data_IF_744112038832
#
_entry.id   IF_744112038832
#
_cell.length_a   1.000
_cell.length_b   1.000
_cell.length_c   1.000
_cell.angle_alpha   90.00
_cell.angle_beta   90.00
_cell.angle_gamma   90.00
#
_symmetry.space_group_name_H-M   'P 1'
#
loop_
_entity.id
_entity.type
_entity.pdbx_description
1 polymer ?
#
# COMPACT_ATOMS: atom_id res chain seq x y z
N UNK A 1 -18.39 20.97 -60.64
CA UNK A 1 -18.38 22.19 -60.00
C UNK A 1 -19.14 21.39 -58.53
N UNK A 2 -18.49 21.46 -57.82
CA UNK A 2 -18.90 21.01 -56.32
C UNK A 2 -18.85 22.56 -55.87
N UNK A 3 -20.45 22.97 -54.94
CA UNK A 3 -20.72 23.30 -54.89
C UNK A 3 -20.25 23.97 -53.39
N UNK A 4 -19.39 24.93 -52.70
CA UNK A 4 -18.80 24.80 -50.91
C UNK A 4 -20.39 24.32 -50.41
N UNK A 5 -20.58 23.49 -49.66
CA UNK A 5 -21.02 23.36 -48.28
C UNK A 5 -21.69 24.36 -47.99
N UNK A 6 -22.61 25.01 -47.23
CA UNK A 6 -22.58 26.55 -46.92
C UNK A 6 -21.94 26.60 -45.00
N UNK A 7 -21.15 27.72 -45.17
CA UNK A 7 -20.16 27.22 -44.00
C UNK A 7 -21.36 27.64 -42.64
N UNK A 8 -21.58 27.00 -41.77
CA UNK A 8 -22.26 27.10 -40.65
C UNK A 8 -21.67 28.01 -39.91
N UNK A 9 -22.67 29.07 -39.35
CA UNK A 9 -22.07 30.14 -38.63
C UNK A 9 -21.63 29.50 -37.63
N UNK A 10 -20.75 29.48 -36.99
CA UNK A 10 -20.36 29.43 -35.79
C UNK A 10 -21.45 29.89 -34.70
N UNK A 11 -22.12 28.99 -33.92
CA UNK A 11 -23.58 29.37 -33.13
C UNK A 11 -23.01 29.86 -31.81
N UNK A 12 -22.98 31.48 -31.04
CA UNK A 12 -22.95 31.48 -30.01
C UNK A 12 -23.48 30.22 -29.03
N UNK A 13 -22.84 30.15 -28.12
CA UNK A 13 -23.24 29.41 -27.05
C UNK A 13 -23.58 27.74 -27.30
N UNK A 14 -23.14 27.32 -28.16
CA UNK A 14 -23.05 25.42 -28.75
C UNK A 14 -23.90 24.61 -27.29
N UNK A 15 -23.36 24.92 -26.28
CA UNK A 15 -23.94 24.12 -25.20
C UNK A 15 -25.09 24.30 -24.47
N UNK A 16 -25.86 25.38 -24.72
CA UNK A 16 -27.02 25.64 -24.60
C UNK A 16 -28.40 25.65 -25.25
N UNK A 17 -29.11 25.25 -24.80
CA UNK A 17 -30.38 25.17 -25.38
C UNK A 17 -31.29 25.88 -25.53
N UNK A 18 -31.59 26.55 -26.59
CA UNK A 18 -32.22 27.03 -27.60
C UNK A 18 -33.85 27.04 -27.87
N UNK A 19 -34.88 27.63 -27.40
CA UNK A 19 -36.51 27.81 -27.19
C UNK A 19 -36.27 28.86 -28.28
N UNK A 20 -36.95 28.83 -29.57
CA UNK A 20 -37.11 29.79 -30.62
C UNK A 20 -39.17 29.89 -30.35
N UNK A 21 -39.22 31.04 -29.83
CA UNK A 21 -40.96 31.51 -29.81
C UNK A 21 -40.97 31.88 -31.13
N UNK A 22 -42.45 31.91 -31.43
CA UNK A 22 -42.98 32.66 -32.48
C UNK A 22 -43.29 33.98 -32.79
N UNK A 23 -43.30 34.69 -31.17
CA UNK A 23 -43.30 36.37 -31.97
C UNK A 23 -41.73 36.91 -31.11
N UNK A 24 -40.88 35.66 -31.11
CA UNK A 24 -39.55 36.73 -30.36
C UNK A 24 -38.44 36.54 -31.74
N UNK A 25 -37.40 37.53 -31.77
CA UNK A 25 -36.34 37.25 -32.99
C UNK A 25 -35.23 36.82 -32.52
N UNK A 26 -34.71 36.80 -31.09
CA UNK A 26 -33.89 35.92 -30.37
C UNK A 26 -34.49 34.74 -29.64
N UNK A 27 -33.46 33.51 -29.76
CA UNK A 27 -33.80 32.36 -28.94
C UNK A 27 -33.79 32.81 -27.27
N UNK A 28 -34.42 31.99 -26.15
CA UNK A 28 -33.82 31.98 -24.91
C UNK A 28 -33.35 30.45 -24.44
N UNK A 29 -32.25 30.59 -23.87
CA UNK A 29 -30.78 29.61 -23.81
C UNK A 29 -31.40 29.39 -22.36
N UNK A 30 -30.82 27.63 -22.52
CA UNK A 30 -31.30 27.62 -21.37
C UNK A 30 -30.26 26.23 -21.15
N UNK A 31 -29.61 26.21 -19.48
CA UNK A 31 -28.14 25.40 -18.86
C UNK A 31 -29.28 23.96 -19.18
N UNK A 32 -29.27 22.87 -20.02
CA UNK A 32 -29.92 21.76 -19.36
C UNK A 32 -28.79 21.17 -19.36
N UNK A 33 -28.39 19.77 -18.91
CA UNK A 33 -26.88 19.18 -18.90
C UNK A 33 -27.26 18.28 -20.00
N UNK A 34 -25.91 18.46 -20.83
CA UNK A 34 -26.04 17.60 -21.78
C UNK A 34 -25.19 16.33 -22.00
N UNK A 35 -25.21 15.65 -21.24
CA UNK A 35 -25.28 14.26 -20.71
C UNK A 35 -26.19 13.41 -21.18
N UNK A 36 -27.97 13.84 -20.67
CA UNK A 36 -28.99 13.69 -21.15
C UNK A 36 -29.89 14.28 -22.18
N UNK A 37 -30.20 13.26 -23.08
CA UNK A 37 -30.78 13.59 -24.54
C UNK A 37 -32.21 13.34 -24.73
N UNK A 38 -33.19 13.68 -25.27
CA UNK A 38 -34.64 13.12 -25.64
C UNK A 38 -34.46 12.45 -27.26
N UNK A 39 -34.80 11.55 -27.95
CA UNK A 39 -35.20 11.06 -28.71
C UNK A 39 -36.72 11.00 -28.92
N UNK A 40 -37.30 11.49 -30.15
CA UNK A 40 -38.65 11.18 -30.56
C UNK A 40 -38.78 10.73 -31.85
N UNK A 41 -38.39 9.05 -31.68
CA UNK A 41 -38.51 8.03 -32.64
C UNK A 41 -40.07 7.89 -33.67
N UNK A 42 -41.12 8.37 -33.35
CA UNK A 42 -42.36 8.54 -33.47
C UNK A 42 -42.64 9.70 -33.99
N UNK A 43 -42.16 11.28 -33.76
CA UNK A 43 -42.43 12.15 -34.12
C UNK A 43 -43.73 12.51 -33.77
N UNK A 44 -44.10 12.39 -32.58
CA UNK A 44 -45.33 12.75 -31.40
C UNK A 44 -45.15 13.78 -31.10
N UNK A 45 -43.70 14.93 -31.26
CA UNK A 45 -43.44 15.84 -30.71
C UNK A 45 -44.27 16.87 -31.93
N UNK A 46 -44.57 17.93 -30.75
CA UNK A 46 -45.19 19.49 -31.38
C UNK A 46 -44.03 20.34 -31.66
N UNK A 47 -43.33 20.40 -30.53
CA UNK A 47 -42.33 21.80 -30.27
C UNK A 47 -41.09 21.08 -29.56
N UNK A 48 -40.24 21.28 -29.85
CA UNK A 48 -38.84 21.12 -28.95
C UNK A 48 -37.98 22.10 -28.66
N UNK A 49 -36.82 21.80 -27.90
CA UNK A 49 -35.76 22.78 -27.89
C UNK A 49 -34.63 22.09 -27.84
N UNK A 50 -33.13 22.78 -28.66
CA UNK A 50 -32.07 21.60 -29.06
C UNK A 50 -31.10 22.49 -28.68
N UNK A 51 -30.29 22.10 -27.79
CA UNK A 51 -28.67 22.69 -28.27
C UNK A 51 -27.76 22.31 -29.21
N UNK A 52 -26.60 22.25 -29.31
CA UNK A 52 -25.66 22.23 -30.89
C UNK A 52 -25.87 20.84 -30.46
N UNK A 53 -25.48 19.68 -29.85
CA UNK A 53 -25.67 18.10 -29.85
C UNK A 53 -26.60 17.44 -29.45
N UNK A 54 -27.90 18.03 -28.97
CA UNK A 54 -28.66 16.98 -28.52
C UNK A 54 -30.45 17.77 -27.54
N UNK A 55 -31.28 17.39 -28.41
CA UNK A 55 -32.50 17.52 -27.72
C UNK A 55 -33.01 17.78 -26.19
N UNK A 56 -33.38 18.44 -26.07
CA UNK A 56 -33.67 18.52 -24.09
C UNK A 56 -35.02 18.89 -23.62
N UNK A 57 -36.03 19.45 -24.74
CA UNK A 57 -37.41 19.66 -24.32
C UNK A 57 -38.19 18.97 -25.66
N UNK A 58 -39.10 18.73 -24.86
CA UNK A 58 -40.03 18.19 -26.17
C UNK A 58 -41.51 18.37 -25.49
N UNK A 59 -42.46 18.88 -26.15
CA UNK A 59 -43.82 18.98 -26.06
C UNK A 59 -44.56 18.02 -26.75
N UNK A 60 -45.42 17.48 -26.09
CA UNK A 60 -46.81 16.67 -26.71
C UNK A 60 -47.77 16.69 -26.69
N UNK A 61 -48.87 16.92 -27.18
CA UNK A 61 -50.07 17.02 -27.11
C UNK A 61 -51.01 15.87 -26.49
N UNK A 62 -51.73 15.37 -25.73
CA UNK A 62 -52.43 14.47 -24.81
C UNK A 62 -53.76 14.67 -25.01
N UNK A 63 -54.56 14.41 -25.53
CA UNK A 63 -56.11 14.71 -25.35
C UNK A 63 -56.33 16.14 -25.31
N UNK A 64 -56.80 16.88 -24.31
CA UNK A 64 -56.86 18.25 -24.29
C UNK A 64 -56.08 18.76 -22.97
N UNK A 65 -54.72 18.25 -22.87
CA UNK A 65 -53.77 18.43 -22.26
C UNK A 65 -52.21 18.43 -22.85
N UNK A 66 -51.44 19.47 -22.52
CA UNK A 66 -50.09 19.64 -22.78
C UNK A 66 -48.82 18.41 -21.97
N UNK A 67 -47.96 18.03 -22.61
CA UNK A 67 -47.00 17.33 -21.90
C UNK A 67 -46.05 17.96 -22.55
N UNK A 68 -45.16 18.61 -21.14
CA UNK A 68 -44.06 18.80 -21.41
C UNK A 68 -42.73 18.10 -20.74
N UNK A 69 -41.76 17.33 -21.31
CA UNK A 69 -40.98 16.67 -20.64
C UNK A 69 -39.40 17.02 -20.96
N UNK A 70 -38.64 17.38 -20.04
CA UNK A 70 -37.73 17.45 -20.15
C UNK A 70 -36.16 16.62 -19.79
N UNK A 71 -35.27 16.81 -20.22
CA UNK A 71 -33.98 15.89 -20.08
C UNK A 71 -34.01 16.20 -18.20
N UNK A 72 -33.69 17.08 -17.30
CA UNK A 72 -33.26 17.05 -15.90
C UNK A 72 -33.98 18.71 -15.78
N UNK A 73 -34.03 18.39 -14.76
CA UNK A 73 -34.46 19.57 -13.35
C UNK A 73 -34.28 20.40 -12.96
N UNK A 74 -32.46 19.93 -13.11
CA UNK A 74 -31.19 20.90 -12.64
C UNK A 74 -31.31 21.87 -12.73
N UNK A 75 -31.23 22.52 -13.84
CA UNK A 75 -31.88 24.09 -14.18
C UNK A 75 -32.69 25.22 -13.18
N UNK A 76 -33.40 24.11 -12.56
CA UNK A 76 -34.26 24.88 -11.53
C UNK A 76 -33.98 24.51 -10.17
N UNK A 77 -33.01 23.84 -9.81
CA UNK A 77 -32.18 24.32 -8.61
C UNK A 77 -32.03 25.38 -8.43
N UNK A 78 -31.61 25.58 -6.77
CA UNK A 78 -30.85 26.79 -6.21
C UNK A 78 -29.99 27.38 -6.75
N UNK A 79 -28.50 26.64 -6.93
CA UNK A 79 -27.54 27.03 -7.56
C UNK A 79 -27.79 27.66 -9.63
N UNK A 80 -28.73 27.26 -10.11
CA UNK A 80 -28.45 27.54 -11.45
C UNK A 80 -29.77 28.43 -11.67
N UNK A 81 -30.96 28.13 -10.57
CA UNK A 81 -32.49 28.98 -11.45
C UNK A 81 -31.93 30.69 -11.91
N UNK A 82 -31.01 30.79 -11.21
CA UNK A 82 -30.59 32.64 -11.58
C UNK A 82 -29.83 32.75 -12.76
N UNK A 83 -29.72 31.60 -13.14
CA UNK A 83 -28.06 31.71 -14.55
C UNK A 83 -29.45 31.76 -16.18
N UNK A 84 -28.57 32.41 -16.87
CA UNK A 84 -29.09 31.98 -18.14
C UNK A 84 -30.87 32.23 -18.03
N UNK A 85 -31.99 32.02 -18.71
CA UNK A 85 -33.00 31.76 -18.77
C UNK A 85 -34.13 30.62 -18.07
N UNK A 86 -33.62 30.50 -17.11
CA UNK A 86 -33.74 29.26 -16.46
C UNK A 86 -35.23 29.53 -15.74
N UNK A 87 -34.99 30.63 -15.17
CA UNK A 87 -36.31 30.93 -14.24
C UNK A 87 -37.56 31.26 -15.30
N UNK A 88 -36.96 32.02 -16.36
CA UNK A 88 -38.03 32.23 -17.39
C UNK A 88 -38.71 31.11 -18.18
N UNK A 89 -37.77 29.91 -17.94
CA UNK A 89 -38.51 28.98 -18.76
C UNK A 89 -39.60 27.94 -17.67
N UNK A 90 -39.47 28.10 -16.45
CA UNK A 90 -39.86 28.20 -15.44
C UNK A 90 -41.28 28.71 -15.62
N UNK A 91 -41.39 30.00 -15.58
CA UNK A 91 -42.56 30.53 -15.39
C UNK A 91 -43.24 30.52 -16.85
N UNK A 92 -42.26 30.47 -17.81
CA UNK A 92 -43.14 30.16 -19.64
C UNK A 92 -44.05 28.65 -18.86
N UNK A 93 -43.51 27.43 -18.70
CA UNK A 93 -43.97 26.17 -18.63
C UNK A 93 -45.88 26.17 -17.57
N UNK A 94 -45.63 27.21 -16.35
CA UNK A 94 -46.39 27.12 -15.76
C UNK A 94 -47.68 28.41 -15.43
N UNK A 95 -46.91 29.35 -16.55
CA UNK A 95 -47.95 30.95 -16.37
C UNK A 95 -49.20 30.22 -17.34
N UNK A 96 -50.46 30.52 -16.58
CA UNK A 96 -52.01 30.59 -17.19
C UNK A 96 -52.22 29.21 -16.85
N UNK A 97 -51.93 27.88 -16.25
CA UNK A 97 -52.51 26.69 -16.32
C UNK A 97 -51.86 26.02 -14.92
N UNK A 98 -52.70 25.18 -14.65
CA UNK A 98 -52.55 24.63 -13.40
C UNK A 98 -51.72 22.91 -14.43
N UNK A 99 -50.68 23.63 -13.89
CA UNK A 99 -49.07 22.83 -14.02
C UNK A 99 -49.27 21.44 -13.16
N UNK A 100 -49.24 20.59 -13.27
CA UNK A 100 -48.41 19.19 -12.57
C UNK A 100 -47.01 18.39 -12.66
N UNK A 101 -46.13 19.76 -11.79
CA UNK A 101 -44.60 18.92 -11.88
C UNK A 101 -44.25 17.68 -11.35
N UNK A 102 -44.09 16.66 -12.20
CA UNK A 102 -43.60 14.99 -11.88
C UNK A 102 -41.71 15.17 -11.63
N UNK A 103 -41.58 15.14 -10.66
CA UNK A 103 -39.75 15.76 -10.13
C UNK A 103 -39.42 14.22 -9.79
N UNK A 104 -40.17 13.18 -10.02
CA UNK A 104 -39.55 11.87 -9.02
C UNK A 104 -39.98 10.65 -10.18
N UNK A 105 -39.33 10.36 -11.56
CA UNK A 105 -39.82 8.99 -12.12
C UNK A 105 -38.54 8.16 -11.24
N UNK A 106 -39.51 7.04 -10.22
CA UNK A 106 -38.29 6.15 -9.94
C UNK A 106 -37.87 5.30 -10.86
N UNK A 107 -36.36 4.84 -10.51
CA UNK A 107 -35.78 4.59 -11.48
C UNK A 107 -35.16 3.55 -10.55
N UNK A 108 -35.66 2.38 -11.68
CA UNK A 108 -34.99 0.90 -10.66
C UNK A 108 -33.30 1.12 -10.39
N UNK A 109 -32.46 0.93 -9.57
CA UNK A 109 -31.35 0.65 -9.13
C UNK A 109 -30.87 -0.16 -9.62
N UNK A 110 -29.78 -0.17 -10.07
CA UNK A 110 -28.88 -0.65 -11.08
C UNK A 110 -28.69 -2.43 -10.21
N UNK A 111 -29.02 -2.48 -9.20
CA UNK A 111 -28.59 -4.23 -9.06
C UNK A 111 -30.63 -4.80 -9.13
N UNK A 112 -31.27 -3.75 -9.13
CA UNK A 112 -32.99 -4.20 -9.56
C UNK A 112 -32.83 -4.23 -10.97
N UNK A 113 -31.97 -3.68 -11.70
CA UNK A 113 -32.05 -3.50 -13.56
C UNK A 113 -31.21 -5.17 -13.42
N UNK A 114 -30.20 -5.64 -12.58
CA UNK A 114 -29.21 -6.24 -13.44
C UNK A 114 -30.25 -7.91 -12.55
N UNK A 115 -30.73 -7.52 -11.50
CA UNK A 115 -31.27 -9.11 -11.07
C UNK A 115 -32.82 -9.65 -11.76
N UNK A 116 -32.88 -8.22 -12.81
CA UNK A 116 -34.49 -8.38 -13.68
C UNK A 116 -34.28 -8.99 -14.79
N UNK A 117 -33.08 -8.32 -15.28
CA UNK A 117 -32.47 -8.54 -16.90
C UNK A 117 -31.08 -9.44 -16.95
N UNK A 118 -30.47 -9.73 -15.79
CA UNK A 118 -29.67 -10.29 -16.06
C UNK A 118 -29.28 -11.47 -15.46
N UNK A 119 -30.45 -12.26 -14.61
CA UNK A 119 -30.28 -13.29 -13.69
C UNK A 119 -29.46 -14.46 -14.16
N UNK A 120 -29.26 -14.88 -15.00
CA UNK A 120 -28.30 -15.77 -15.55
C UNK A 120 -26.67 -15.37 -15.29
N UNK A 121 -26.77 -14.36 -15.73
CA UNK A 121 -25.15 -13.91 -15.87
C UNK A 121 -24.55 -13.59 -14.71
N UNK A 122 -25.86 -13.24 -13.39
CA UNK A 122 -25.40 -13.36 -11.60
C UNK A 122 -25.11 -14.72 -11.61
N UNK A 123 -25.79 -15.46 -12.07
CA UNK A 123 -25.62 -17.14 -11.52
C UNK A 123 -24.28 -17.72 -11.69
N UNK A 124 -24.01 -17.44 -12.79
CA UNK A 124 -22.62 -17.85 -13.37
C UNK A 124 -21.43 -17.08 -13.08
N UNK A 125 -21.79 -16.06 -13.16
CA UNK A 125 -20.68 -15.13 -11.74
C UNK A 125 -20.36 -15.72 -10.91
N UNK A 126 -21.29 -16.24 -9.65
CA UNK A 126 -21.85 -16.97 -8.45
C UNK A 126 -20.54 -18.03 -8.36
N UNK A 127 -21.15 -18.54 -9.44
CA UNK A 127 -20.73 -20.20 -9.73
C UNK A 127 -19.26 -20.16 -10.14
N UNK A 128 -18.70 -19.14 -10.88
CA UNK A 128 -17.51 -19.28 -11.29
C UNK A 128 -16.56 -18.55 -9.96
N UNK A 129 -17.59 -17.94 -8.74
CA UNK A 129 -16.37 -17.24 -7.46
C UNK A 129 -16.12 -18.78 -6.88
N UNK A 130 -17.65 -19.66 -6.65
CA UNK A 130 -18.16 -20.91 -6.22
C UNK A 130 -16.19 -21.89 -6.38
N UNK A 131 -16.59 -22.09 -8.10
CA UNK A 131 -15.28 -22.97 -8.58
C UNK A 131 -13.97 -22.53 -8.28
N UNK A 132 -13.99 -20.89 -8.27
CA UNK A 132 -12.32 -20.50 -8.22
C UNK A 132 -12.21 -20.50 -6.67
N UNK A 133 -12.71 -20.58 -5.36
CA UNK A 133 -12.65 -20.83 -4.19
C UNK A 133 -12.42 -21.94 -4.04
N UNK A 134 -13.49 -23.17 -4.47
CA UNK A 134 -12.97 -24.44 -4.76
C UNK A 134 -12.02 -24.92 -4.88
N UNK A 135 -11.65 -24.61 -6.23
CA UNK A 135 -10.22 -24.53 -6.68
C UNK A 135 -8.83 -23.88 -6.07
N UNK A 136 -8.94 -23.23 -5.71
CA UNK A 136 -8.09 -22.46 -4.62
C UNK A 136 -7.69 -23.51 -3.53
N UNK A 137 -8.80 -23.44 -3.07
CA UNK A 137 -9.04 -24.27 -1.52
C UNK A 137 -8.22 -25.97 -1.42
N UNK A 138 -8.47 -26.57 -2.90
CA UNK A 138 -8.21 -27.79 -2.92
C UNK A 138 -6.47 -27.62 -2.71
N UNK A 139 -6.38 -27.67 -1.62
CA UNK A 139 -5.19 -28.14 -1.19
C UNK A 139 -4.01 -29.22 -2.11
N UNK A 140 -3.73 -29.26 -2.80
CA UNK A 140 -3.01 -30.16 -3.48
C UNK A 140 -1.50 -30.25 -3.38
N UNK A 141 -0.91 -30.45 -2.47
CA UNK A 141 -0.17 -30.18 -1.79
C UNK A 141 0.72 -31.09 -1.02
N UNK A 142 1.66 -32.17 -0.76
CA UNK A 142 2.45 -32.57 0.71
C UNK A 142 2.52 -31.52 1.26
N UNK A 143 2.08 -31.27 2.57
CA UNK A 143 2.17 -30.07 4.16
C UNK A 143 3.53 -30.21 4.66
N UNK A 144 4.46 -29.12 3.40
CA UNK A 144 5.64 -29.10 3.61
C UNK A 144 5.44 -28.51 5.49
N UNK A 145 6.15 -29.25 6.18
CA UNK A 145 6.74 -28.91 7.40
C UNK A 145 7.56 -27.21 7.72
N UNK A 146 7.00 -26.66 8.20
CA UNK A 146 7.91 -25.29 8.33
C UNK A 146 8.85 -26.13 8.80
N UNK A 147 10.14 -25.27 8.18
CA UNK A 147 11.53 -25.39 8.64
C UNK A 147 11.51 -25.12 9.95
N UNK A 148 12.72 -25.72 10.75
CA UNK A 148 12.26 -25.68 12.57
C UNK A 148 12.99 -24.00 12.58
N UNK A 149 12.21 -23.34 13.62
CA UNK A 149 12.77 -22.12 14.05
C UNK A 149 13.95 -22.43 14.77
N UNK A 150 14.66 -21.60 14.21
CA UNK A 150 16.61 -21.40 14.55
C UNK A 150 16.55 -21.51 15.96
N UNK A 151 16.66 -22.46 16.91
CA UNK A 151 17.06 -22.41 18.29
C UNK A 151 18.54 -22.53 18.06
N UNK A 152 19.43 -22.19 17.04
CA UNK A 152 20.97 -23.21 17.01
C UNK A 152 21.51 -21.93 16.44
N UNK A 153 20.90 -20.68 16.16
CA UNK A 153 21.81 -19.15 15.56
C UNK A 153 23.08 -18.83 16.40
N UNK A 154 22.46 -18.22 17.45
CA UNK A 154 24.16 -18.01 18.38
C UNK A 154 25.21 -18.84 18.77
N UNK A 155 24.64 -20.04 18.52
CA UNK A 155 25.86 -21.35 18.64
C UNK A 155 26.43 -21.15 17.60
N UNK A 156 26.02 -20.82 16.33
CA UNK A 156 26.64 -20.91 15.10
C UNK A 156 27.63 -19.73 14.69
N UNK A 157 27.17 -18.22 15.03
CA UNK A 157 27.75 -17.50 14.67
C UNK A 157 28.50 -17.43 16.01
N UNK A 158 28.78 -17.65 16.94
CA UNK A 158 29.69 -17.75 17.90
C UNK A 158 31.02 -18.76 17.60
N UNK A 159 31.09 -19.82 17.07
CA UNK A 159 31.43 -20.94 16.43
C UNK A 159 32.27 -20.14 15.02
N UNK A 160 31.54 -19.57 14.41
CA UNK A 160 31.86 -18.44 13.00
C UNK A 160 33.21 -17.60 13.22
N UNK A 161 32.71 -16.55 14.37
CA UNK A 161 33.14 -15.82 15.19
C UNK A 161 34.45 -16.37 15.33
N UNK A 162 34.73 -17.14 16.41
CA UNK A 162 35.45 -17.97 16.69
C UNK A 162 36.95 -18.65 15.81
N UNK A 163 35.86 -18.87 14.86
CA UNK A 163 37.06 -19.46 13.84
C UNK A 163 37.94 -18.90 13.05
N UNK A 164 37.04 -17.95 12.41
CA UNK A 164 37.26 -16.36 11.93
C UNK A 164 38.47 -15.86 12.97
N UNK A 165 38.30 -15.76 13.94
CA UNK A 165 39.59 -14.88 14.57
C UNK A 165 40.63 -15.67 14.94
N UNK A 166 40.37 -16.88 15.05
CA UNK A 166 41.60 -18.25 14.99
C UNK A 166 42.37 -18.19 13.38
N UNK A 167 41.49 -17.72 12.25
CA UNK A 167 42.39 -18.03 11.36
C UNK A 167 42.91 -16.50 10.99
N UNK A 168 42.34 -15.57 11.27
CA UNK A 168 42.91 -13.84 11.09
C UNK A 168 44.01 -13.56 12.01
N UNK A 169 43.81 -13.77 12.93
CA UNK A 169 44.81 -13.45 14.23
C UNK A 169 46.09 -14.44 14.58
N UNK A 170 45.51 -15.88 14.31
CA UNK A 170 46.93 -16.90 14.70
C UNK A 170 46.66 -17.18 16.08
N UNK A 171 46.95 -18.31 16.42
CA UNK A 171 46.95 -19.00 17.59
C UNK A 171 47.75 -18.29 18.94
N UNK A 172 48.80 -17.70 18.36
CA UNK A 172 49.42 -17.44 19.51
C UNK A 172 49.37 -15.90 19.90
N UNK A 173 48.76 -15.16 19.42
CA UNK A 173 47.90 -13.69 19.37
C UNK A 173 46.61 -14.03 20.44
N UNK A 174 45.73 -15.24 20.32
CA UNK A 174 45.00 -15.45 21.56
C UNK A 174 45.77 -16.00 22.77
N UNK A 175 46.54 -16.81 22.81
CA UNK A 175 47.44 -16.99 24.61
C UNK A 175 48.10 -16.19 25.00
N UNK A 176 48.52 -14.83 23.70
CA UNK A 176 48.61 -13.43 24.61
C UNK A 176 48.19 -12.99 24.78
N UNK A 177 46.54 -12.48 24.00
CA UNK A 177 45.17 -11.85 24.49
C UNK A 177 45.28 -12.42 25.94
N UNK A 178 44.81 -13.83 26.45
CA UNK A 178 44.85 -14.03 27.43
C UNK A 178 45.62 -14.20 28.65
N UNK A 179 47.14 -14.11 28.13
CA UNK A 179 48.04 -14.09 29.59
C UNK A 179 47.72 -12.55 29.69
N UNK A 180 47.72 -11.70 28.68
CA UNK A 180 47.92 -10.53 29.20
C UNK A 180 46.23 -9.79 29.90
N UNK A 181 45.23 -10.72 29.75
CA UNK A 181 44.36 -10.07 30.55
C UNK A 181 44.17 -11.06 31.86
N UNK A 182 45.12 -11.48 31.99
CA UNK A 182 45.05 -12.08 33.38
C UNK A 182 46.38 -11.36 34.19
N UNK A 183 47.16 -10.87 33.65
CA UNK A 183 48.41 -10.13 34.10
C UNK A 183 47.14 -8.71 34.02
N UNK A 184 46.77 -7.94 33.34
CA UNK A 184 45.47 -6.97 34.08
C UNK A 184 44.71 -7.34 34.86
N UNK A 185 43.87 -8.25 35.07
CA UNK A 185 43.55 -8.52 36.51
C UNK A 185 44.02 -9.15 37.84
N UNK A 186 45.26 -9.50 37.61
CA UNK A 186 46.48 -9.35 38.66
C UNK A 186 46.34 -8.07 39.58
N UNK A 187 47.03 -7.29 38.65
CA UNK A 187 47.21 -6.07 38.62
C UNK A 187 45.90 -5.39 39.63
N UNK A 188 45.08 -5.35 39.11
CA UNK A 188 43.35 -4.96 39.87
C UNK A 188 43.12 -5.27 41.35
N UNK A 189 44.09 -6.56 41.49
CA UNK A 189 44.11 -7.07 42.98
C UNK A 189 44.96 -6.86 43.50
N UNK A 190 46.25 -6.72 43.55
CA UNK A 190 47.31 -6.64 44.20
C UNK A 190 47.86 -5.18 43.26
N UNK A 191 47.78 -3.53 44.03
CA UNK A 191 48.34 -2.68 43.63
C UNK A 191 50.08 -3.30 43.52
N UNK A 192 51.41 -2.52 42.81
CA UNK A 192 52.18 -2.64 42.55
C UNK A 192 52.92 -4.31 42.28
N UNK A 193 51.78 -4.82 41.69
CA UNK A 193 52.42 -6.01 40.59
C UNK A 193 53.87 -6.33 39.93
N UNK A 194 53.56 -4.81 39.24
CA UNK A 194 54.07 -4.89 37.86
C UNK A 194 55.90 -4.66 38.36
N UNK A 195 55.83 -3.93 39.77
CA UNK A 195 57.01 -3.26 40.24
C UNK A 195 58.01 -4.82 40.99
N UNK A 196 57.26 -5.91 40.77
CA UNK A 196 57.84 -7.47 41.85
C UNK A 196 58.74 -7.85 40.85
N UNK A 197 59.70 -8.52 40.95
CA UNK A 197 60.43 -9.70 40.02
C UNK A 197 59.29 -10.64 39.66
N UNK A 198 60.04 -11.09 38.41
CA UNK A 198 59.07 -12.43 37.65
C UNK A 198 58.66 -13.07 38.44
N UNK A 199 59.45 -13.83 39.27
CA UNK A 199 59.58 -14.48 40.25
C UNK A 199 58.38 -14.76 41.36
N UNK A 200 58.59 -13.44 41.86
CA UNK A 200 57.19 -13.05 42.92
C UNK A 200 56.28 -12.94 42.56
N UNK A 201 55.87 -12.28 41.44
CA UNK A 201 54.99 -11.93 40.66
C UNK A 201 53.55 -13.47 40.40
N UNK A 202 54.81 -14.81 39.97
CA UNK A 202 53.72 -16.09 39.89
C UNK A 202 53.76 -16.55 41.89
N UNK A 203 54.25 -16.19 42.25
CA UNK A 203 54.57 -16.30 44.32
C UNK A 203 53.04 -15.71 44.37
N UNK A 204 52.67 -14.42 44.13
CA UNK A 204 51.64 -13.23 44.29
C UNK A 204 50.20 -14.57 43.25
N UNK A 205 50.66 -14.53 42.38
CA UNK A 205 49.55 -15.70 41.48
C UNK A 205 49.37 -16.83 42.00
N UNK A 206 50.22 -17.77 42.73
CA UNK A 206 50.00 -18.75 43.34
C UNK A 206 49.53 -18.61 44.31
N UNK A 207 49.42 -17.82 45.56
CA UNK A 207 48.77 -17.62 46.63
C UNK A 207 47.25 -16.89 45.95
N UNK A 208 46.93 -15.97 45.39
CA UNK A 208 45.61 -15.54 44.84
C UNK A 208 44.45 -16.82 44.21
N UNK A 209 45.37 -17.67 43.14
CA UNK A 209 44.97 -18.79 42.45
C UNK A 209 44.86 -19.92 42.84
N UNK A 210 45.24 -20.21 44.49
CA UNK A 210 45.87 -21.51 44.79
C UNK A 210 46.54 -22.37 43.90
N UNK A 211 47.30 -22.16 42.97
CA UNK A 211 48.22 -23.11 41.92
C UNK A 211 49.25 -23.40 42.04
N UNK A 212 49.87 -24.27 41.97
CA UNK A 212 51.20 -24.48 42.14
C UNK A 212 52.07 -23.10 41.06
N UNK A 213 53.09 -22.66 41.64
CA UNK A 213 54.10 -22.06 41.01
C UNK A 213 54.78 -22.51 39.61
N UNK A 214 55.17 -23.14 39.75
CA UNK A 214 55.11 -24.46 38.57
C UNK A 214 54.15 -24.32 37.36
N UNK A 215 52.80 -24.41 37.25
CA UNK A 215 51.90 -24.47 36.53
C UNK A 215 51.78 -22.92 35.53
N UNK A 216 52.32 -22.39 36.79
CA UNK A 216 51.72 -20.37 36.71
C UNK A 216 52.48 -20.04 35.32
N UNK A 217 53.91 -20.45 36.08
CA UNK A 217 55.16 -20.07 34.87
C UNK A 217 55.32 -20.81 33.89
N UNK A 218 54.36 -22.30 33.29
CA UNK A 218 54.66 -22.96 32.42
C UNK A 218 53.40 -22.09 31.86
N UNK A 219 52.49 -21.61 32.05
CA UNK A 219 51.67 -21.44 31.35
C UNK A 219 52.06 -19.37 30.85
N UNK A 220 52.27 -18.92 31.85
CA UNK A 220 52.86 -17.58 31.68
C UNK A 220 54.23 -16.92 31.02
N UNK A 221 54.91 -18.32 30.59
CA UNK A 221 56.40 -18.22 30.24
C UNK A 221 56.14 -17.95 28.59
N UNK A 222 56.57 -17.13 27.89
CA UNK A 222 56.77 -16.03 26.57
C UNK A 222 57.77 -17.56 26.03
N UNK A 223 56.60 -18.49 24.76
CA UNK A 223 57.44 -19.38 23.83
C UNK A 223 57.73 -18.48 23.00
N UNK A 224 58.63 -19.09 22.19
CA UNK A 224 58.83 -19.02 20.73
C UNK A 224 58.00 -19.24 20.11
N UNK A 225 58.01 -18.81 18.65
CA UNK A 225 56.52 -18.83 17.87
C UNK A 225 57.36 -20.34 16.70
N UNK A 226 56.51 -21.29 17.52
CA UNK A 226 56.58 -22.75 16.82
C UNK A 226 54.59 -23.20 16.71
N UNK A 227 54.93 -24.18 15.71
CA UNK A 227 53.61 -24.36 15.69
C UNK A 227 53.29 -25.32 16.44
N UNK A 228 52.20 -25.11 17.39
CA UNK A 228 51.59 -25.94 18.45
C UNK A 228 50.24 -27.02 17.89
N UNK A 229 50.26 -28.23 18.31
CA UNK A 229 49.50 -29.07 17.91
C UNK A 229 48.02 -28.34 18.57
N UNK A 230 46.81 -28.85 17.60
CA UNK A 230 45.91 -28.54 18.24
C UNK A 230 45.44 -28.91 19.98
N UNK A 231 45.33 -29.65 19.88
CA UNK A 231 45.52 -30.53 21.53
C UNK A 231 45.91 -29.85 22.70
N UNK A 232 47.42 -29.50 22.33
CA UNK A 232 48.23 -28.72 23.29
C UNK A 232 47.52 -27.06 23.64
N UNK A 233 47.22 -26.97 22.30
CA UNK A 233 46.48 -25.32 22.49
C UNK A 233 45.45 -25.33 23.02
N UNK A 234 44.72 -26.47 22.79
CA UNK A 234 43.55 -26.51 23.64
C UNK A 234 43.74 -26.42 25.16
N UNK A 235 44.40 -27.59 25.37
CA UNK A 235 45.39 -27.45 27.03
C UNK A 235 45.52 -26.44 27.96
N UNK A 236 46.35 -25.44 26.89
CA UNK A 236 47.28 -24.49 27.39
C UNK A 236 45.93 -23.73 27.45
N UNK A 237 44.88 -23.13 26.65
CA UNK A 237 43.66 -21.95 26.75
C UNK A 237 43.10 -22.52 27.88
N UNK A 238 42.52 -23.93 28.42
CA UNK A 238 41.99 -24.50 29.64
C UNK A 238 42.55 -24.51 30.50
N UNK A 239 43.52 -24.40 30.40
CA UNK A 239 44.63 -24.15 31.29
C UNK A 239 45.03 -22.47 32.28
N UNK A 240 45.11 -21.69 31.23
CA UNK A 240 45.08 -20.17 31.14
C UNK A 240 43.74 -19.40 31.58
N UNK A 241 42.62 -19.85 30.98
CA UNK A 241 41.43 -19.62 31.83
C UNK A 241 40.93 -20.30 32.98
N UNK A 242 41.37 -21.73 33.63
CA UNK A 242 40.98 -22.03 34.73
C UNK A 242 42.00 -21.02 35.68
N UNK A 243 42.94 -20.19 35.64
CA UNK A 243 43.70 -19.36 36.15
C UNK A 243 42.97 -18.05 36.20
N UNK A 244 42.64 -17.80 34.92
CA UNK A 244 41.71 -16.37 34.87
C UNK A 244 40.54 -16.24 35.96
N UNK A 245 39.96 -17.14 35.55
CA UNK A 245 38.62 -17.48 36.28
C UNK A 245 38.85 -17.47 38.27
N UNK A 246 40.08 -17.73 38.45
CA UNK A 246 40.61 -18.08 40.16
C UNK A 246 40.75 -16.64 40.63
N UNK A 247 40.81 -15.70 39.57
CA UNK A 247 41.31 -14.52 39.64
C UNK A 247 39.97 -13.60 39.54
#
# INVERSE_FOLDING_TARGET
MITPSPKRKKEPWPELTRLYLENESAPAYMSFDPAFHLEDPQDHAQSWANSADATHLLQINRGNGLITIVTDANLWKTRSIGNYDNAWLLWYLTQGSEVTLVLQTEHDNLLTLLLRNYPQALLTLALLIGLGLWHIGLREGPMRRPAPLARRQLTEHLRASAEFLRRRSGQQTLIKSLQQDILRRARQLHPGFERLAIAEQWQVLARLTRQPTSAISDALRPRPPQRVSHSEFTRQVAHLQTLRNAL
#
